data_IF_480001669793
#
_entry.id   IF_480001669793
#
_cell.length_a   1.000
_cell.length_b   1.000
_cell.length_c   1.000
_cell.angle_alpha   90.00
_cell.angle_beta   90.00
_cell.angle_gamma   90.00
#
_symmetry.space_group_name_H-M   'P 1'
#
loop_
_entity.id
_entity.type
_entity.pdbx_description
1 polymer ?
#
# COMPACT_ATOMS: atom_id res chain seq x y z
N UNK A 1 -39.07 -33.12 34.57
CA UNK A 1 -39.96 -31.84 35.17
C UNK A 1 -39.04 -31.33 35.30
N UNK A 2 -38.15 -30.02 34.86
CA UNK A 2 -39.08 -29.77 33.09
C UNK A 2 -38.35 -29.42 31.62
N UNK A 3 -39.16 -29.50 30.85
CA UNK A 3 -38.75 -29.85 29.53
C UNK A 3 -39.38 -28.53 28.97
N UNK A 4 -38.71 -27.05 29.01
CA UNK A 4 -39.22 -26.15 28.20
C UNK A 4 -38.59 -25.82 27.03
N UNK A 5 -39.55 -26.37 25.91
CA UNK A 5 -39.34 -26.26 24.63
C UNK A 5 -39.72 -24.78 23.72
N UNK A 6 -38.66 -24.12 23.42
CA UNK A 6 -38.86 -22.62 22.65
C UNK A 6 -39.19 -22.85 21.43
N UNK A 7 -40.51 -22.54 20.93
CA UNK A 7 -40.88 -22.58 19.82
C UNK A 7 -40.34 -21.47 18.28
N UNK A 8 -39.40 -22.22 17.57
CA UNK A 8 -38.98 -20.87 16.78
C UNK A 8 -40.23 -20.56 15.62
N UNK A 9 -40.35 -19.17 15.68
CA UNK A 9 -41.41 -18.24 14.67
C UNK A 9 -41.09 -18.43 13.62
N UNK A 10 -41.12 -18.96 12.27
CA UNK A 10 -40.69 -19.02 11.18
C UNK A 10 -41.75 -17.85 10.56
N UNK A 11 -40.94 -16.80 9.99
CA UNK A 11 -41.05 -15.62 9.73
C UNK A 11 -41.01 -15.60 8.01
N UNK A 12 -42.30 -16.17 6.81
CA UNK A 12 -42.22 -16.38 5.81
C UNK A 12 -42.22 -14.75 4.97
N UNK A 13 -41.22 -13.95 4.90
CA UNK A 13 -41.18 -12.85 3.79
C UNK A 13 -41.40 -13.09 2.14
N UNK A 14 -42.55 -13.06 1.48
CA UNK A 14 -42.81 -12.66 0.36
C UNK A 14 -42.05 -12.06 -0.11
N UNK A 15 -41.30 -12.15 -1.59
CA UNK A 15 -41.02 -10.78 -2.01
C UNK A 15 -42.23 -10.23 -3.16
N UNK A 16 -42.29 -8.81 -2.80
CA UNK A 16 -42.69 -8.40 -4.24
C UNK A 16 -42.47 -8.21 -5.83
N UNK A 17 -42.96 -8.42 -6.12
CA UNK A 17 -42.75 -8.26 -7.97
C UNK A 17 -42.34 -6.84 -7.79
N UNK A 18 -41.07 -6.21 -8.12
CA UNK A 18 -40.89 -4.96 -8.85
C UNK A 18 -40.81 -5.07 -10.66
N UNK A 19 -41.69 -4.13 -10.65
CA UNK A 19 -42.07 -3.73 -12.03
C UNK A 19 -40.83 -3.29 -13.40
N UNK A 20 -40.57 -4.09 -13.97
CA UNK A 20 -39.59 -3.42 -14.87
C UNK A 20 -40.55 -2.50 -15.71
N UNK A 21 -40.15 -1.63 -16.23
CA UNK A 21 -40.93 0.00 -16.83
C UNK A 21 -40.04 0.53 -17.48
N UNK A 22 -39.42 0.12 -18.98
CA UNK A 22 -38.63 0.76 -19.88
C UNK A 22 -39.50 2.23 -20.49
N UNK A 23 -38.95 3.49 -20.61
CA UNK A 23 -38.98 4.51 -21.29
C UNK A 23 -38.59 5.35 -20.42
N UNK A 24 -37.13 6.28 -20.63
CA UNK A 24 -37.25 6.52 -22.40
C UNK A 24 -36.14 7.33 -22.73
N UNK A 25 -35.21 6.58 -24.05
CA UNK A 25 -33.76 7.37 -24.57
C UNK A 25 -34.66 8.59 -25.02
N UNK A 26 -33.61 9.29 -25.22
CA UNK A 26 -33.59 10.86 -25.63
C UNK A 26 -33.43 11.98 -24.24
N UNK A 27 -31.52 12.36 -24.20
CA UNK A 27 -31.46 13.19 -24.38
C UNK A 27 -29.68 13.54 -24.85
N UNK A 28 -29.91 13.33 -26.13
CA UNK A 28 -28.40 13.38 -26.64
C UNK A 28 -28.60 14.78 -27.21
N UNK A 29 -27.43 15.33 -26.36
CA UNK A 29 -26.11 16.45 -27.10
C UNK A 29 -26.63 18.25 -26.74
N UNK A 30 -25.79 18.43 -25.49
CA UNK A 30 -25.72 19.82 -25.27
C UNK A 30 -24.57 19.40 -24.47
N UNK A 31 -23.53 19.90 -24.46
CA UNK A 31 -22.36 20.26 -23.06
C UNK A 31 -20.94 19.05 -23.12
N UNK A 32 -20.73 18.28 -24.16
CA UNK A 32 -19.85 18.05 -24.60
C UNK A 32 -18.38 18.61 -24.57
N UNK A 33 -18.43 20.10 -24.62
CA UNK A 33 -17.74 21.03 -25.06
C UNK A 33 -16.73 21.61 -24.03
N UNK A 34 -17.45 21.28 -22.22
CA UNK A 34 -16.37 22.42 -21.33
C UNK A 34 -15.22 21.64 -20.31
N UNK A 35 -14.91 20.51 -20.66
CA UNK A 35 -13.66 20.11 -19.98
C UNK A 35 -12.46 19.76 -20.63
N UNK A 36 -11.83 20.39 -21.65
CA UNK A 36 -11.12 20.52 -22.04
C UNK A 36 -10.08 21.61 -21.66
N UNK A 37 -9.92 21.75 -20.50
CA UNK A 37 -9.02 22.70 -19.44
C UNK A 37 -8.23 21.23 -18.71
N UNK A 38 -7.82 20.36 -19.72
CA UNK A 38 -6.96 19.08 -19.00
C UNK A 38 -5.21 20.20 -19.25
N UNK A 39 -5.19 21.16 -18.97
CA UNK A 39 -4.02 21.64 -18.92
C UNK A 39 -2.88 22.13 -18.20
N UNK A 40 -3.70 22.33 -16.68
CA UNK A 40 -2.33 22.89 -15.42
C UNK A 40 -2.49 22.22 -14.71
N UNK A 41 -2.16 21.53 -14.16
CA UNK A 41 -1.60 20.88 -12.54
C UNK A 41 -2.25 21.45 -11.85
N UNK A 42 -3.13 21.70 -11.16
CA UNK A 42 -3.21 22.57 -9.95
C UNK A 42 -1.67 22.39 -8.95
N UNK A 43 -1.27 23.62 -9.26
CA UNK A 43 -0.35 23.15 -8.51
C UNK A 43 0.02 23.87 -7.11
N UNK A 44 -1.09 24.47 -6.67
CA UNK A 44 -1.33 24.77 -5.10
C UNK A 44 -1.98 23.38 -5.01
N UNK A 45 -2.98 22.32 -5.36
CA UNK A 45 -3.09 21.55 -4.92
C UNK A 45 -1.86 20.26 -4.64
N UNK A 46 -1.03 20.12 -5.95
CA UNK A 46 0.73 19.34 -5.35
C UNK A 46 0.99 19.93 -4.14
N UNK A 47 1.70 21.21 -4.56
CA UNK A 47 2.12 21.95 -3.16
C UNK A 47 1.33 21.27 -1.29
N UNK A 48 0.15 21.52 -1.77
CA UNK A 48 -0.75 20.99 -0.34
C UNK A 48 -0.92 19.43 -0.23
N UNK A 49 -0.60 18.88 -0.58
CA UNK A 49 -0.27 17.42 -0.63
C UNK A 49 0.75 17.12 -0.43
N UNK A 50 1.88 17.78 -1.11
CA UNK A 50 3.31 17.68 -0.18
C UNK A 50 3.58 17.97 0.85
N UNK A 51 2.95 18.78 1.54
CA UNK A 51 3.30 19.44 2.81
C UNK A 51 2.31 19.05 4.11
N UNK A 52 1.06 17.94 3.02
CA UNK A 52 -0.08 17.25 4.00
C UNK A 52 1.16 15.95 4.03
N UNK A 53 2.14 15.29 3.54
CA UNK A 53 2.79 13.98 3.67
C UNK A 53 3.98 14.92 4.24
N UNK A 54 4.64 15.44 4.15
CA UNK A 54 5.59 16.32 5.11
C UNK A 54 5.60 15.85 6.70
N UNK A 55 4.28 16.52 7.13
CA UNK A 55 3.69 16.42 8.45
C UNK A 55 3.75 15.22 9.07
N UNK A 56 2.64 14.33 7.87
CA UNK A 56 2.49 12.61 8.47
C UNK A 56 3.90 12.14 8.76
N UNK A 57 4.96 12.43 8.02
CA UNK A 57 6.08 11.93 8.14
C UNK A 57 6.99 12.57 9.22
N UNK A 58 6.96 13.76 9.69
CA UNK A 58 7.42 14.23 10.59
C UNK A 58 6.84 13.82 11.56
N UNK A 59 5.49 13.61 12.20
CA UNK A 59 4.71 13.07 12.96
C UNK A 59 5.02 11.78 13.73
N UNK A 60 5.61 10.41 12.28
CA UNK A 60 5.60 9.68 12.44
C UNK A 60 7.37 8.89 12.76
N UNK A 61 7.87 10.06 12.81
CA UNK A 61 9.12 9.84 12.82
C UNK A 61 9.36 10.31 14.35
N UNK A 62 8.87 11.14 14.76
CA UNK A 62 8.49 11.69 15.97
C UNK A 62 8.24 10.67 17.13
N UNK A 63 7.27 10.33 16.63
CA UNK A 63 6.58 9.02 17.30
C UNK A 63 7.20 7.82 17.63
N UNK A 64 7.78 7.53 16.49
CA UNK A 64 8.69 6.21 16.66
C UNK A 64 10.12 6.81 17.43
N UNK A 65 10.63 7.78 17.21
CA UNK A 65 11.83 7.70 18.30
C UNK A 65 11.38 8.08 19.76
N UNK A 66 10.35 8.57 19.49
CA UNK A 66 9.77 9.12 21.13
C UNK A 66 9.38 7.68 21.76
N UNK A 67 8.45 7.22 21.37
CA UNK A 67 7.93 5.79 22.00
C UNK A 67 7.98 4.61 21.71
N UNK A 68 8.35 3.68 20.82
CA UNK A 68 9.04 2.46 20.28
C UNK A 68 10.01 2.68 19.11
N UNK A 69 11.20 3.01 19.43
CA UNK A 69 11.85 2.73 18.22
C UNK A 69 12.72 1.40 17.94
N UNK A 70 12.71 0.75 18.74
CA UNK A 70 12.85 -0.76 18.62
C UNK A 70 12.10 -1.18 17.70
N UNK A 71 10.66 -1.72 17.85
CA UNK A 71 10.01 -2.58 17.27
C UNK A 71 8.89 -1.59 17.27
N UNK A 72 9.00 -0.63 16.75
CA UNK A 72 7.83 0.21 16.16
C UNK A 72 5.91 -0.37 16.86
N UNK A 73 5.22 0.08 15.83
CA UNK A 73 3.92 -0.16 16.16
C UNK A 73 3.40 -1.42 15.38
N UNK A 74 2.06 -2.09 16.60
CA UNK A 74 1.84 -3.00 15.72
C UNK A 74 0.65 -2.75 14.86
N UNK A 75 0.19 -3.51 13.48
CA UNK A 75 -0.39 -3.31 12.44
C UNK A 75 -1.88 -2.86 12.88
N UNK A 76 -2.45 -2.69 13.69
CA UNK A 76 -3.36 -2.26 14.32
C UNK A 76 -3.44 -0.95 15.05
N UNK A 77 -2.09 -0.42 15.61
CA UNK A 77 -2.38 0.79 16.07
C UNK A 77 -2.38 1.76 14.95
N UNK A 78 -3.83 2.48 15.09
CA UNK A 78 -4.14 3.58 13.93
C UNK A 78 -2.89 4.73 13.74
N UNK A 79 -2.70 4.96 12.34
CA UNK A 79 -1.84 6.10 12.33
C UNK A 79 -2.56 7.50 12.45
N UNK A 80 -1.97 7.98 13.28
CA UNK A 80 -2.66 9.11 13.32
C UNK A 80 -1.75 10.35 13.34
N UNK A 81 -1.94 11.83 12.75
CA UNK A 81 -0.49 12.75 12.92
C UNK A 81 -1.67 13.77 13.32
N UNK A 82 -0.36 14.48 14.74
CA UNK A 82 -0.81 15.38 15.71
C UNK A 82 -1.04 16.41 15.31
N UNK A 83 -0.26 16.71 14.32
CA UNK A 83 0.14 18.21 13.41
C UNK A 83 -1.41 18.46 12.40
N UNK A 84 -1.36 17.20 12.05
CA UNK A 84 -3.05 17.68 10.99
C UNK A 84 -4.04 17.33 11.94
N UNK A 85 -4.39 17.02 12.90
CA UNK A 85 -5.29 16.69 14.06
C UNK A 85 -5.45 18.40 14.48
N UNK A 86 -4.74 19.15 14.62
CA UNK A 86 -4.53 20.17 15.50
C UNK A 86 -5.14 21.37 14.32
N UNK A 87 -4.62 21.00 13.14
CA UNK A 87 -5.20 22.21 11.95
C UNK A 87 -6.97 21.48 10.95
N UNK A 88 -7.09 20.58 11.88
CA UNK A 88 -8.21 20.10 11.42
C UNK A 88 -8.25 19.49 10.00
N UNK A 89 -7.10 19.26 9.39
CA UNK A 89 -6.56 18.59 7.72
C UNK A 89 -6.69 17.53 7.74
N UNK A 90 -7.65 16.49 7.05
CA UNK A 90 -7.50 15.20 6.86
C UNK A 90 -8.85 14.54 7.70
N UNK A 91 -9.96 15.73 8.35
CA UNK A 91 -11.33 14.87 8.97
C UNK A 91 -11.67 13.74 8.20
N UNK A 92 -11.99 14.17 6.99
CA UNK A 92 -12.90 12.63 5.72
C UNK A 92 -12.11 11.93 5.80
N UNK A 93 -10.47 11.50 5.87
CA UNK A 93 -10.07 10.16 5.91
C UNK A 93 -10.08 9.62 7.04
N UNK A 94 -9.84 10.46 8.03
CA UNK A 94 -10.18 10.06 9.79
C UNK A 94 -11.19 9.50 9.57
N UNK A 95 -12.50 10.10 9.57
CA UNK A 95 -13.81 9.76 9.42
C UNK A 95 -14.64 8.79 9.08
N UNK A 96 -13.61 8.51 7.57
CA UNK A 96 -13.80 6.97 6.49
C UNK A 96 -13.11 6.26 6.76
N UNK A 97 -12.33 6.66 7.42
CA UNK A 97 -10.85 5.50 7.38
C UNK A 97 -10.37 4.89 8.88
N UNK A 98 -10.36 5.67 9.52
CA UNK A 98 -9.78 5.74 11.02
C UNK A 98 -8.35 5.93 10.57
N UNK A 99 -7.45 5.76 9.48
CA UNK A 99 -6.39 6.37 9.39
C UNK A 99 -6.06 7.12 8.20
N UNK A 100 -4.68 7.53 8.33
CA UNK A 100 -4.44 8.20 7.11
C UNK A 100 -2.79 7.45 6.20
N UNK A 101 -2.95 7.31 5.00
CA UNK A 101 -1.65 6.77 4.46
C UNK A 101 -0.58 7.35 4.17
N UNK A 102 0.90 7.02 4.66
CA UNK A 102 1.52 7.69 5.09
C UNK A 102 1.89 8.25 3.30
N UNK A 103 1.85 6.79 2.08
CA UNK A 103 2.06 6.79 0.58
C UNK A 103 3.71 7.37 0.73
N UNK A 104 4.49 6.46 1.37
CA UNK A 104 6.08 5.82 1.63
C UNK A 104 5.80 4.70 1.99
N UNK A 105 6.26 3.83 1.30
CA UNK A 105 6.26 2.35 2.07
C UNK A 105 6.89 1.54 2.82
N UNK A 106 8.26 2.28 2.82
CA UNK A 106 9.60 2.15 3.83
C UNK A 106 9.27 3.63 5.09
N UNK A 107 8.79 4.63 4.75
CA UNK A 107 8.83 4.87 6.11
C UNK A 107 7.33 4.10 7.35
N UNK A 108 6.74 3.81 6.36
CA UNK A 108 5.42 2.63 6.84
C UNK A 108 5.96 1.74 7.87
N UNK A 109 7.10 0.72 6.96
CA UNK A 109 8.04 -0.05 7.05
C UNK A 109 8.68 -0.04 8.30
N UNK A 110 9.16 1.05 8.52
CA UNK A 110 10.07 1.60 9.66
C UNK A 110 9.70 1.50 10.96
N UNK A 111 8.48 3.07 10.85
CA UNK A 111 7.36 2.87 11.62
C UNK A 111 6.39 2.04 12.01
N UNK A 112 6.19 0.72 11.69
CA UNK A 112 5.68 -0.32 12.14
C UNK A 112 6.50 -1.68 12.47
N UNK A 113 7.86 -1.75 12.32
CA UNK A 113 8.97 -2.15 12.65
C UNK A 113 9.89 -1.75 13.27
N UNK A 114 10.10 -0.61 13.37
CA UNK A 114 11.31 0.23 14.45
C UNK A 114 12.53 -0.13 13.63
N UNK A 115 13.83 0.10 14.48
CA UNK A 115 15.38 0.09 14.06
C UNK A 115 15.38 -1.81 13.06
N UNK A 116 14.55 -2.73 13.99
CA UNK A 116 14.16 -4.08 13.33
C UNK A 116 13.40 -3.76 11.86
N UNK A 117 12.62 -3.25 11.40
CA UNK A 117 12.43 -3.05 10.04
C UNK A 117 12.95 -2.32 9.30
N UNK A 118 13.56 -1.29 10.02
CA UNK A 118 15.00 -0.52 9.05
C UNK A 118 15.97 -1.78 9.02
N UNK A 119 16.65 -2.53 9.88
CA UNK A 119 17.46 -3.60 9.45
C UNK A 119 17.18 -4.50 8.15
N UNK A 120 15.70 -5.08 8.18
CA UNK A 120 15.14 -6.00 7.20
C UNK A 120 14.91 -5.20 5.62
N UNK A 121 14.75 -3.71 5.98
CA UNK A 121 15.00 -3.16 4.60
C UNK A 121 16.17 -3.06 3.80
N UNK A 122 17.20 -2.83 4.61
CA UNK A 122 19.03 -2.60 4.49
C UNK A 122 19.56 -4.12 4.17
N UNK A 123 18.94 -5.43 4.80
CA UNK A 123 19.51 -6.61 4.46
C UNK A 123 18.46 -7.29 2.91
N UNK A 124 17.54 -6.73 2.52
CA UNK A 124 16.75 -6.95 1.36
C UNK A 124 17.73 -5.81 0.23
N UNK A 125 17.68 -4.89 0.55
CA UNK A 125 18.46 -3.82 -0.35
C UNK A 125 20.17 -4.68 -0.48
N UNK A 126 20.48 -4.70 0.33
CA UNK A 126 22.28 -5.81 0.36
C UNK A 126 21.96 -6.74 -0.69
N UNK A 127 21.28 -7.71 -0.37
CA UNK A 127 20.75 -9.27 -1.42
C UNK A 127 20.86 -8.76 -2.41
N UNK A 128 19.73 -7.83 -2.81
CA UNK A 128 19.75 -7.14 -4.01
C UNK A 128 20.99 -6.82 -4.65
N UNK A 129 21.67 -6.38 -3.85
CA UNK A 129 23.17 -5.64 -4.83
C UNK A 129 24.02 -6.97 -4.75
N UNK A 130 24.23 -7.90 -4.11
CA UNK A 130 24.72 -9.27 -4.36
C UNK A 130 23.97 -10.06 -5.16
N UNK A 131 23.01 -10.42 -5.93
CA UNK A 131 22.16 -10.84 -6.50
C UNK A 131 22.68 -10.26 -7.55
N UNK A 132 22.31 -9.02 -8.08
CA UNK A 132 22.88 -7.72 -8.86
C UNK A 132 24.40 -8.29 -9.92
N UNK A 133 25.39 -8.14 -8.47
CA UNK A 133 26.69 -8.18 -8.96
C UNK A 133 27.11 -9.75 -9.39
N UNK A 134 26.21 -10.73 -8.74
CA UNK A 134 26.50 -12.00 -9.44
C UNK A 134 26.24 -12.11 -10.64
N UNK A 135 24.48 -11.75 -11.05
CA UNK A 135 23.98 -11.87 -12.37
C UNK A 135 25.33 -10.85 -13.34
N UNK A 136 25.32 -9.77 -13.45
CA UNK A 136 26.33 -9.45 -13.99
C UNK A 136 27.62 -10.37 -14.14
N UNK A 137 27.96 -10.97 -13.29
CA UNK A 137 29.20 -11.69 -13.85
C UNK A 137 28.93 -13.14 -14.40
N UNK A 138 27.94 -13.60 -14.52
CA UNK A 138 27.26 -14.58 -14.89
C UNK A 138 27.05 -14.55 -16.43
N UNK A 139 26.98 -13.40 -16.55
CA UNK A 139 25.82 -12.51 -17.54
C UNK A 139 24.82 -13.31 -18.05
N UNK A 140 23.97 -13.49 -16.90
CA UNK A 140 22.58 -13.97 -17.38
C UNK A 140 21.47 -13.31 -17.27
N UNK A 141 21.16 -13.09 -18.33
CA UNK A 141 20.33 -12.19 -18.74
C UNK A 141 18.59 -12.48 -17.74
N UNK A 142 18.07 -13.44 -17.95
CA UNK A 142 17.04 -13.77 -17.18
C UNK A 142 17.09 -13.44 -15.55
N UNK A 143 18.12 -13.30 -15.19
CA UNK A 143 18.71 -13.03 -13.80
C UNK A 143 18.65 -11.11 -13.53
N UNK A 144 19.32 -10.68 -14.79
CA UNK A 144 19.02 -9.08 -15.06
C UNK A 144 17.59 -8.38 -15.30
N UNK A 145 16.71 -9.43 -15.87
CA UNK A 145 15.60 -8.86 -15.92
C UNK A 145 14.73 -8.94 -14.59
N UNK A 146 14.80 -10.23 -13.81
CA UNK A 146 14.21 -10.23 -12.29
C UNK A 146 14.83 -9.20 -11.58
N UNK A 147 16.05 -9.47 -11.36
CA UNK A 147 16.29 -7.93 -10.29
C UNK A 147 16.36 -6.72 -11.37
N UNK A 148 16.27 -6.03 -12.32
CA UNK A 148 15.73 -5.38 -12.73
C UNK A 148 13.84 -4.66 -12.23
N UNK A 149 12.98 -5.57 -12.12
CA UNK A 149 11.89 -5.79 -12.08
C UNK A 149 11.94 -5.46 -10.79
N UNK A 150 12.63 -6.36 -9.15
CA UNK A 150 13.01 -5.92 -8.19
C UNK A 150 13.16 -4.14 -7.92
N UNK A 151 14.10 -3.85 -8.75
CA UNK A 151 14.51 -2.58 -8.54
C UNK A 151 13.56 -1.39 -8.66
N UNK A 152 12.73 -1.48 -10.29
CA UNK A 152 11.19 -1.19 -10.25
C UNK A 152 10.33 -1.36 -9.21
N UNK A 153 9.89 -2.08 -8.73
CA UNK A 153 9.06 -2.12 -7.67
C UNK A 153 9.31 -1.20 -6.34
N UNK A 154 11.10 -1.99 -6.11
CA UNK A 154 11.54 -0.80 -4.43
C UNK A 154 11.33 0.89 -5.24
N UNK A 155 11.88 1.40 -5.92
CA UNK A 155 11.36 2.74 -6.89
C UNK A 155 10.07 3.08 -6.59
N UNK A 156 8.82 2.02 -7.25
CA UNK A 156 7.57 2.37 -6.50
C UNK A 156 7.11 2.28 -5.35
N UNK A 157 7.87 1.79 -4.47
CA UNK A 157 7.43 1.67 -3.47
C UNK A 157 7.89 2.89 -2.29
N UNK A 158 8.74 3.85 -3.22
CA UNK A 158 9.04 5.17 -2.35
C UNK A 158 7.80 6.05 -2.38
N UNK A 159 6.83 5.82 -3.41
CA UNK A 159 5.91 7.03 -3.97
C UNK A 159 4.85 6.29 -3.13
N UNK A 160 4.74 5.21 -3.56
CA UNK A 160 3.22 4.29 -3.54
C UNK A 160 2.95 3.40 -2.43
N UNK A 161 1.95 2.79 -2.44
CA UNK A 161 1.10 2.21 -1.02
C UNK A 161 1.52 0.58 -1.37
N UNK A 162 2.61 0.23 -1.80
CA UNK A 162 2.49 -0.84 -3.15
C UNK A 162 2.97 -2.07 -1.71
N UNK A 163 4.20 -1.32 -0.40
CA UNK A 163 4.50 -2.37 0.55
C UNK A 163 3.53 -2.23 1.74
N UNK A 164 2.82 -0.82 1.78
CA UNK A 164 1.73 -0.65 2.88
C UNK A 164 0.80 -1.75 2.92
N UNK A 165 0.25 -2.04 2.21
CA UNK A 165 -0.81 -3.52 2.70
C UNK A 165 -0.41 -5.05 1.87
N UNK A 166 -0.68 -5.73 2.97
CA UNK A 166 0.16 -7.00 2.84
C UNK A 166 -0.67 -7.69 1.16
N UNK A 167 -1.78 -6.99 0.42
CA UNK A 167 -2.25 -7.79 -0.59
C UNK A 167 -1.48 -7.14 -1.62
N UNK A 168 -1.21 -5.97 -1.57
CA UNK A 168 -0.34 -5.14 -2.68
C UNK A 168 1.00 -5.62 -2.71
N UNK A 169 1.71 -6.25 -1.28
CA UNK A 169 2.69 -6.61 -1.54
C UNK A 169 3.63 -7.86 -2.19
N UNK A 170 1.90 -8.87 -1.74
CA UNK A 170 2.46 -10.34 -2.85
C UNK A 170 3.27 -10.19 -4.34
N UNK A 171 2.61 -9.10 -5.44
CA UNK A 171 3.46 -9.37 -6.24
C UNK A 171 5.33 -9.51 -6.13
N UNK A 172 5.19 -8.72 -5.16
CA UNK A 172 6.91 -8.06 -4.87
C UNK A 172 7.32 -9.16 -4.08
N UNK A 173 6.86 -9.72 -3.44
CA UNK A 173 7.04 -10.94 -2.30
C UNK A 173 7.19 -12.09 -2.83
N UNK A 174 6.55 -12.59 -4.23
CA UNK A 174 6.69 -13.77 -4.92
C UNK A 174 7.53 -13.07 -6.29
N UNK A 175 8.18 -12.32 -6.82
CA UNK A 175 8.82 -12.05 -7.42
C UNK A 175 10.45 -11.98 -6.94
N UNK A 176 10.18 -11.71 -5.36
CA UNK A 176 11.82 -11.54 -4.53
C UNK A 176 11.94 -12.69 -4.81
N UNK A 177 11.27 -14.35 -4.19
CA UNK A 177 11.05 -15.35 -3.60
C UNK A 177 11.51 -16.21 -5.15
N UNK A 178 11.27 -15.84 -6.07
CA UNK A 178 11.11 -16.46 -7.43
C UNK A 178 13.04 -15.78 -7.73
N UNK A 179 13.38 -14.56 -7.41
CA UNK A 179 14.75 -14.11 -8.05
C UNK A 179 15.80 -14.96 -7.09
N UNK A 180 15.52 -14.90 -5.58
CA UNK A 180 16.40 -15.62 -4.45
C UNK A 180 16.67 -17.26 -5.46
N UNK A 181 15.34 -17.86 -5.43
CA UNK A 181 15.60 -19.05 -5.92
C UNK A 181 16.51 -19.54 -7.06
N UNK A 182 16.41 -18.70 -8.15
CA UNK A 182 17.02 -18.70 -9.41
C UNK A 182 18.14 -18.48 -9.02
N UNK A 183 18.74 -17.05 -8.16
CA UNK A 183 20.38 -16.87 -7.46
C UNK A 183 20.71 -18.16 -7.35
N UNK A 184 19.81 -18.72 -5.96
CA UNK A 184 20.98 -20.08 -5.76
C UNK A 184 21.10 -21.24 -6.34
N UNK A 185 20.23 -21.25 -7.54
CA UNK A 185 20.69 -23.03 -8.57
C UNK A 185 21.77 -22.32 -9.62
N UNK A 186 21.43 -20.67 -9.71
CA UNK A 186 23.23 -20.48 -10.90
C UNK A 186 23.93 -20.29 -10.08
N UNK A 187 23.82 -20.19 -8.29
CA UNK A 187 25.08 -19.99 -7.78
C UNK A 187 25.79 -21.56 -7.97
N UNK A 188 24.89 -22.83 -7.58
CA UNK A 188 25.13 -23.99 -7.75
C UNK A 188 25.73 -24.06 -9.08
N UNK A 189 25.42 -24.12 -10.04
CA UNK A 189 26.18 -24.38 -11.46
C UNK A 189 27.22 -24.03 -11.55
N UNK A 190 28.04 -22.65 -11.05
CA UNK A 190 28.88 -22.20 -11.19
C UNK A 190 30.12 -22.15 -10.35
N UNK A 191 29.68 -23.17 -9.04
CA UNK A 191 30.72 -23.52 -8.06
C UNK A 191 31.27 -25.10 -8.66
N UNK A 192 29.74 -25.87 -9.05
CA UNK A 192 30.68 -26.96 -9.65
C UNK A 192 30.91 -27.88 -10.96
#
# INVERSE_FOLDING_TARGET
QDDSTIPAQSASVSPSPQTESSASAQAKGVDSAQNRDQGYRDLSSAYANGVFRLLIWQDMLQEIINARPLFGFSFGWPQRSASLEIMGWGLDEWLRDGWITPHNSFLHYIYRGGVVGLGIIVWILWLIIIMTGHFLRVRSWQGGLLVSSLVFWIIQAQFGVILELPYNAIPFWSLFGLTVAYYRQLRKSYVE
#
